data_IF_616149658956
#
_entry.id   IF_616149658956
#
_cell.length_a   1.000
_cell.length_b   1.000
_cell.length_c   1.000
_cell.angle_alpha   90.00
_cell.angle_beta   90.00
_cell.angle_gamma   90.00
#
_symmetry.space_group_name_H-M   'P 1'
#
loop_
_entity.id
_entity.type
_entity.pdbx_description
1 polymer ?
#
# COMPACT_ATOMS: atom_id res chain seq x y z
N UNK A 1 47.59 23.20 -2.68
CA UNK A 1 47.00 22.50 -1.23
C UNK A 1 45.89 22.86 -0.96
N UNK A 2 45.26 21.66 -1.05
CA UNK A 2 44.22 21.93 -0.31
C UNK A 2 43.02 22.95 -0.23
N UNK A 3 41.52 22.29 -0.53
CA UNK A 3 40.86 21.74 0.22
C UNK A 3 39.60 21.20 -0.96
N UNK A 4 39.44 19.60 -1.31
CA UNK A 4 38.39 19.33 -1.55
C UNK A 4 37.16 19.53 -0.24
N UNK A 5 36.02 20.33 -1.12
CA UNK A 5 34.88 20.48 -0.14
C UNK A 5 34.26 18.96 -0.71
N UNK A 6 33.92 18.18 0.24
CA UNK A 6 33.34 17.13 -0.01
C UNK A 6 31.86 17.84 0.46
N UNK A 7 30.81 17.70 0.04
CA UNK A 7 29.53 18.33 0.38
C UNK A 7 28.95 16.53 0.32
N UNK A 8 29.16 15.91 1.74
CA UNK A 8 27.85 14.72 1.83
C UNK A 8 26.56 15.09 1.89
N UNK A 9 26.22 14.99 0.53
CA UNK A 9 24.58 15.77 0.92
C UNK A 9 23.79 14.46 1.71
N UNK A 10 23.40 14.28 3.20
CA UNK A 10 22.41 13.20 3.55
C UNK A 10 21.11 13.20 2.80
N UNK A 11 21.28 12.16 1.96
CA UNK A 11 19.81 11.76 1.83
C UNK A 11 18.81 11.11 3.19
N UNK A 12 18.55 12.08 3.41
CA UNK A 12 17.33 11.60 4.12
C UNK A 12 15.64 10.74 3.20
N UNK A 13 16.57 9.50 3.06
CA UNK A 13 15.29 8.81 2.61
C UNK A 13 14.31 8.82 3.66
N UNK A 14 12.98 9.86 3.43
CA UNK A 14 11.88 9.68 4.16
C UNK A 14 11.48 8.48 3.55
N UNK A 15 11.37 7.33 4.44
CA UNK A 15 10.81 6.23 4.51
C UNK A 15 9.12 6.46 4.29
N UNK A 16 9.20 6.34 2.81
CA UNK A 16 7.38 6.63 2.45
C UNK A 16 6.61 5.31 2.98
N UNK A 17 6.52 4.87 4.58
CA UNK A 17 5.48 3.97 5.06
C UNK A 17 4.10 3.70 4.14
N UNK A 18 4.47 2.81 3.27
CA UNK A 18 2.93 2.64 2.47
C UNK A 18 2.49 1.23 3.45
N UNK A 19 0.92 1.33 2.84
CA UNK A 19 0.28 0.38 3.22
C UNK A 19 0.35 -0.69 2.04
N UNK A 20 0.65 -1.86 2.53
CA UNK A 20 0.31 -3.02 1.71
C UNK A 20 -0.78 -3.69 1.75
N UNK A 21 -1.40 -4.38 0.19
CA UNK A 21 -2.75 -4.77 -0.01
C UNK A 21 -2.43 -6.68 -0.03
N UNK A 22 -3.09 -7.20 0.96
CA UNK A 22 -2.90 -8.73 0.79
C UNK A 22 -3.88 -9.43 0.50
N UNK A 23 -3.75 -10.37 -0.64
CA UNK A 23 -5.31 -11.23 -0.99
C UNK A 23 -4.75 -12.69 -0.26
N UNK A 24 -5.72 -13.01 0.92
CA UNK A 24 -5.11 -14.62 1.33
C UNK A 24 -6.09 -15.45 0.80
N UNK A 25 -7.25 -14.92 0.20
CA UNK A 25 -8.11 -16.17 -0.66
C UNK A 25 -8.08 -16.57 -2.37
N UNK A 26 -8.58 -17.34 -2.61
CA UNK A 26 -8.35 -18.34 -3.70
C UNK A 26 -8.82 -17.49 -4.89
N UNK A 27 -9.44 -16.05 -5.24
CA UNK A 27 -9.82 -15.57 -6.61
C UNK A 27 -9.41 -13.88 -6.12
N UNK A 28 -9.41 -13.69 -7.42
CA UNK A 28 -8.84 -12.27 -7.25
C UNK A 28 -10.46 -11.13 -7.29
N UNK A 29 -9.51 -10.31 -6.98
CA UNK A 29 -10.52 -9.12 -6.54
C UNK A 29 -10.28 -7.97 -7.58
N UNK A 30 -11.12 -7.07 -8.17
CA UNK A 30 -11.25 -5.51 -8.39
C UNK A 30 -11.07 -4.51 -7.16
N UNK A 31 -10.02 -4.14 -7.17
CA UNK A 31 -9.71 -2.84 -5.98
C UNK A 31 -9.75 -1.67 -6.49
N UNK A 32 -10.20 -0.29 -5.73
CA UNK A 32 -10.20 0.87 -5.61
C UNK A 32 -9.70 1.44 -4.45
N UNK A 33 -8.53 2.42 -4.93
CA UNK A 33 -7.67 2.54 -4.17
C UNK A 33 -8.24 4.25 -3.80
N UNK A 34 -8.47 5.57 -2.77
CA UNK A 34 -9.24 6.21 -3.05
C UNK A 34 -7.92 7.24 -1.68
N UNK A 35 -7.05 7.50 -2.36
CA UNK A 35 -6.29 8.85 -2.12
C UNK A 35 -6.31 10.42 -2.47
N UNK A 36 -5.35 11.29 -2.67
CA UNK A 36 -5.72 12.26 -3.35
C UNK A 36 -6.26 11.79 -4.56
N UNK A 37 -6.64 11.15 -5.27
CA UNK A 37 -7.51 10.47 -6.43
C UNK A 37 -7.83 9.09 -6.07
N UNK A 38 -8.62 8.44 -6.82
CA UNK A 38 -8.84 7.49 -7.31
C UNK A 38 -8.19 6.34 -8.43
N UNK A 39 -7.45 5.40 -8.31
CA UNK A 39 -7.05 4.44 -9.08
C UNK A 39 -7.93 3.08 -8.71
N UNK A 40 -8.30 2.84 -9.97
CA UNK A 40 -8.82 1.53 -10.64
C UNK A 40 -7.77 0.56 -10.34
N UNK A 41 -7.73 -0.97 -9.82
CA UNK A 41 -6.78 -2.11 -9.93
C UNK A 41 -7.44 -3.42 -9.60
N UNK A 42 -6.72 -4.17 -9.72
CA UNK A 42 -6.87 -5.51 -8.85
C UNK A 42 -5.96 -6.49 -8.36
N UNK A 43 -6.22 -7.21 -7.03
CA UNK A 43 -5.60 -7.85 -6.51
C UNK A 43 -5.79 -9.54 -7.21
N UNK A 44 -4.58 -10.64 -7.57
CA UNK A 44 -4.32 -11.95 -7.95
C UNK A 44 -4.97 -12.57 -6.25
N UNK A 45 -5.20 -13.61 -6.61
CA UNK A 45 -5.40 -14.68 -5.37
C UNK A 45 -4.32 -14.96 -4.79
N UNK A 46 -3.96 -15.49 -3.76
CA UNK A 46 -2.65 -15.59 -2.78
C UNK A 46 -1.62 -14.45 -3.02
N UNK A 47 -1.80 -13.13 -3.53
CA UNK A 47 -0.86 -12.47 -3.51
C UNK A 47 -0.70 -11.11 -2.71
N UNK A 48 0.43 -10.31 -2.62
CA UNK A 48 0.71 -9.11 -1.70
C UNK A 48 1.05 -7.97 -3.06
N UNK A 49 0.27 -6.94 -2.67
CA UNK A 49 0.87 -5.83 -3.40
C UNK A 49 1.26 -4.97 -2.79
N UNK A 50 2.91 -4.66 -2.72
CA UNK A 50 3.42 -3.70 -1.47
C UNK A 50 3.22 -2.35 -1.78
N UNK A 51 3.02 -1.29 -1.09
CA UNK A 51 3.11 0.19 -0.69
C UNK A 51 2.43 0.88 -1.67
N UNK A 52 1.17 0.03 -1.68
CA UNK A 52 -0.10 0.71 -2.60
C UNK A 52 -0.63 2.54 -2.24
N UNK A 53 -0.89 2.79 -1.24
CA UNK A 53 -0.64 3.98 -0.92
C UNK A 53 -0.26 4.45 0.42
N UNK A 54 0.38 5.70 1.09
CA UNK A 54 0.58 6.14 2.24
C UNK A 54 -0.36 6.48 3.27
N UNK A 55 -1.65 6.83 3.05
CA UNK A 55 -2.90 6.76 3.80
C UNK A 55 -4.17 7.10 2.43
N UNK A 56 -5.16 6.07 2.59
CA UNK A 56 -5.70 5.24 1.52
C UNK A 56 -7.10 4.86 2.19
N UNK A 57 -8.52 4.92 1.68
CA UNK A 57 -9.31 4.04 1.74
C UNK A 57 -9.00 3.00 0.45
N UNK A 58 -9.12 1.58 1.04
CA UNK A 58 -8.95 0.82 -0.07
C UNK A 58 -10.04 0.36 -0.26
N UNK A 59 -10.84 -0.18 -1.21
CA UNK A 59 -12.16 -0.47 -1.52
C UNK A 59 -12.01 -1.48 -2.26
N UNK A 60 -12.31 -2.89 -1.75
CA UNK A 60 -12.64 -4.05 -2.78
C UNK A 60 -13.97 -4.82 -2.86
N UNK A 61 -14.05 -4.79 -4.28
CA UNK A 61 -15.50 -4.73 -5.08
C UNK A 61 -15.89 -5.90 -4.55
N UNK A 62 -17.10 -6.13 -3.92
CA UNK A 62 -18.34 -7.11 -3.28
C UNK A 62 -17.91 -7.67 -2.03
N UNK A 63 -16.71 -7.06 -1.64
CA UNK A 63 -16.36 -7.07 -0.18
C UNK A 63 -16.51 -6.20 0.84
N UNK A 64 -16.07 -4.78 0.25
CA UNK A 64 -16.01 -3.79 1.13
C UNK A 64 -15.31 -3.17 1.42
N UNK A 65 -15.04 -2.01 2.07
CA UNK A 65 -13.89 -0.79 2.15
C UNK A 65 -13.17 -0.79 3.46
N UNK A 66 -11.91 -0.08 3.75
CA UNK A 66 -11.21 -0.13 4.84
C UNK A 66 -10.24 1.11 4.88
N UNK A 67 -10.22 2.25 5.75
CA UNK A 67 -8.89 3.36 5.72
C UNK A 67 -7.75 2.24 6.59
N UNK A 68 -6.54 3.25 5.93
CA UNK A 68 -5.45 2.28 6.29
C UNK A 68 -4.40 3.28 5.85
N UNK A 69 -3.09 3.37 6.35
CA UNK A 69 -2.01 4.27 6.83
C UNK A 69 -0.87 3.91 6.87
N UNK A 70 0.17 4.64 6.67
CA UNK A 70 1.42 4.31 6.95
C UNK A 70 2.08 2.78 6.62
N UNK A 71 2.28 2.29 7.71
CA UNK A 71 2.97 0.91 7.62
C UNK A 71 1.91 -0.89 7.62
N UNK A 72 0.47 -0.32 7.37
CA UNK A 72 -0.45 -1.08 7.91
C UNK A 72 -0.66 -2.18 6.70
N UNK A 73 -0.90 -3.68 6.99
CA UNK A 73 -1.50 -4.19 6.22
C UNK A 73 -2.82 -4.40 5.97
N UNK A 74 -3.49 -4.19 4.78
CA UNK A 74 -4.86 -4.59 4.75
C UNK A 74 -4.78 -6.21 3.81
N UNK A 75 -5.61 -7.00 5.02
CA UNK A 75 -5.49 -8.26 4.15
C UNK A 75 -7.40 -8.65 3.65
N UNK A 76 -7.32 -9.28 2.89
CA UNK A 76 -8.18 -10.16 2.44
C UNK A 76 -8.71 -11.43 2.62
N UNK A 77 -9.38 -12.10 3.51
CA UNK A 77 -9.49 -13.10 3.88
C UNK A 77 -10.89 -13.51 4.18
N UNK A 78 -11.17 -14.62 3.63
CA UNK A 78 -12.39 -15.65 3.99
C UNK A 78 -13.61 -14.29 3.43
N UNK A 79 -13.15 -13.90 2.66
CA UNK A 79 -14.24 -12.25 2.21
C UNK A 79 -14.78 -11.51 2.87
N UNK A 80 -13.75 -10.92 3.94
CA UNK A 80 -13.62 -10.31 4.69
C UNK A 80 -12.00 -9.41 4.73
N UNK A 81 -12.23 -7.96 5.27
CA UNK A 81 -10.92 -7.26 5.42
C UNK A 81 -10.67 -7.46 7.08
N UNK A 82 -9.38 -7.01 6.99
CA UNK A 82 -8.79 -6.69 8.22
C UNK A 82 -7.39 -5.99 7.83
N UNK A 83 -7.26 -5.05 8.73
CA UNK A 83 -6.11 -4.56 8.83
C UNK A 83 -4.93 -5.12 10.35
N UNK A 84 -3.94 -4.96 9.46
CA UNK A 84 -2.89 -5.29 10.39
C UNK A 84 -1.72 -4.67 10.81
#
# INVERSE_FOLDING_TARGET
MKKLIAVLVLFCAASAWAVDLKNEDSRRYEVKIHSVGTTNTSIESNTTQMSVCSDCEIEVVGVGSVKASGSETVVIKNGALEVR
#
